data_IF_731316447987
#
_entry.id   IF_731316447987
#
_cell.length_a   1.000
_cell.length_b   1.000
_cell.length_c   1.000
_cell.angle_alpha   90.00
_cell.angle_beta   90.00
_cell.angle_gamma   90.00
#
_symmetry.space_group_name_H-M   'P 1'
#
loop_
_entity.id
_entity.type
_entity.pdbx_description
1 polymer ?
#
# COMPACT_ATOMS: atom_id res chain seq x y z
N UNK A 1 -32.05 5.59 32.60
CA UNK A 1 -32.65 4.22 31.64
C UNK A 1 -31.16 4.22 30.33
N UNK A 2 -30.03 3.36 30.32
CA UNK A 2 -29.45 3.20 29.52
C UNK A 2 -29.85 1.52 28.58
N UNK A 3 -29.98 2.13 27.12
CA UNK A 3 -30.24 0.52 26.39
C UNK A 3 -29.28 -0.13 26.29
N UNK A 4 -29.43 -1.51 26.10
CA UNK A 4 -28.94 -2.25 25.73
C UNK A 4 -28.01 -2.31 24.59
N UNK A 5 -26.39 -2.68 24.93
CA UNK A 5 -25.42 -2.30 24.14
C UNK A 5 -25.83 -3.71 22.85
N UNK A 6 -26.04 -3.45 21.65
CA UNK A 6 -26.07 -3.99 20.46
C UNK A 6 -24.51 -5.05 20.54
N UNK A 7 -24.11 -6.22 21.15
CA UNK A 7 -22.99 -7.07 20.41
C UNK A 7 -23.33 -6.96 19.59
N UNK A 8 -22.29 -6.92 18.36
CA UNK A 8 -22.36 -7.56 17.21
C UNK A 8 -21.19 -8.95 17.44
N UNK A 9 -22.24 -10.01 16.97
CA UNK A 9 -21.55 -11.38 17.37
C UNK A 9 -20.84 -11.63 15.68
N UNK A 10 -19.47 -11.54 15.69
CA UNK A 10 -18.39 -12.24 14.68
C UNK A 10 -19.29 -12.40 13.60
N UNK A 11 -18.64 -12.03 12.47
CA UNK A 11 -18.71 -12.42 11.09
C UNK A 11 -18.78 -13.81 10.42
N UNK A 12 -18.01 -14.51 11.56
CA UNK A 12 -16.98 -15.71 11.15
C UNK A 12 -18.09 -16.96 11.25
N UNK A 13 -19.54 -16.79 11.42
CA UNK A 13 -20.38 -17.50 11.30
C UNK A 13 -21.64 -17.85 10.05
N UNK A 14 -21.15 -17.34 9.10
CA UNK A 14 -21.93 -16.83 7.66
C UNK A 14 -21.04 -17.53 6.49
N UNK A 15 -19.95 -17.96 6.81
CA UNK A 15 -19.16 -18.43 5.94
C UNK A 15 -19.80 -19.92 5.46
N UNK A 16 -20.50 -19.95 4.67
CA UNK A 16 -21.50 -21.38 4.04
C UNK A 16 -19.81 -21.97 3.83
N UNK A 17 -19.75 -23.63 3.80
CA UNK A 17 -19.08 -24.30 3.39
C UNK A 17 -18.59 -24.31 1.88
N UNK A 18 -17.52 -23.47 1.42
CA UNK A 18 -16.97 -23.52 -0.27
C UNK A 18 -17.42 -22.20 -0.62
N UNK A 19 -17.83 -20.92 0.58
CA UNK A 19 -18.02 -19.81 -0.23
C UNK A 19 -16.56 -19.23 0.05
N UNK A 20 -15.99 -18.80 -0.92
CA UNK A 20 -15.06 -17.97 -1.29
C UNK A 20 -14.71 -16.65 -0.10
N UNK A 21 -13.98 -16.22 0.76
CA UNK A 21 -13.83 -15.33 1.22
C UNK A 21 -13.09 -14.48 0.63
N UNK A 22 -13.67 -12.67 0.92
CA UNK A 22 -12.93 -11.38 0.28
C UNK A 22 -11.82 -11.24 0.93
N UNK A 23 -11.10 -10.72 0.70
CA UNK A 23 -9.58 -10.57 1.21
C UNK A 23 -9.47 -9.35 1.25
N UNK A 24 -9.33 -8.64 0.01
CA UNK A 24 -9.30 -6.77 -0.17
C UNK A 24 -10.77 -6.75 -1.33
N UNK A 25 -10.48 -5.60 -1.65
CA UNK A 25 -11.30 -4.97 -2.75
C UNK A 25 -11.08 -3.69 -2.94
N UNK A 26 -10.55 -3.02 -3.91
CA UNK A 26 -10.58 -1.63 -4.28
C UNK A 26 -11.42 -1.08 -5.59
N UNK A 27 -11.49 0.26 -5.64
CA UNK A 27 -12.96 0.86 -7.03
C UNK A 27 -11.95 1.90 -7.55
N UNK A 28 -12.08 1.80 -8.74
CA UNK A 28 -11.37 2.58 -9.90
C UNK A 28 -11.94 4.02 -9.63
N UNK A 29 -10.87 4.80 -10.26
CA UNK A 29 -10.81 6.64 -10.01
C UNK A 29 -11.80 7.15 -10.31
N UNK A 30 -12.51 6.42 -11.76
CA UNK A 30 -13.85 7.12 -12.06
C UNK A 30 -15.00 6.54 -11.18
N UNK A 31 -15.15 5.75 -10.28
CA UNK A 31 -15.65 4.77 -9.73
C UNK A 31 -17.11 3.57 -10.20
N UNK A 32 -16.77 3.60 -11.64
CA UNK A 32 -16.90 2.78 -12.30
C UNK A 32 -17.26 1.67 -12.53
N UNK A 33 -15.91 0.50 -11.70
CA UNK A 33 -15.92 -0.38 -11.71
C UNK A 33 -15.06 -0.97 -10.19
N UNK A 34 -15.58 -1.86 -9.59
CA UNK A 34 -14.68 -2.79 -8.47
C UNK A 34 -14.06 -3.54 -8.90
N UNK A 35 -12.61 -3.86 -8.06
CA UNK A 35 -11.85 -5.06 -8.41
C UNK A 35 -12.25 -5.86 -6.84
N UNK A 36 -12.85 -6.87 -6.32
CA UNK A 36 -12.57 -7.64 -5.25
C UNK A 36 -11.70 -9.19 -5.14
N UNK A 37 -11.01 -8.92 -4.37
CA UNK A 37 -10.13 -10.39 -4.30
C UNK A 37 -10.96 -11.35 -3.31
N UNK A 38 -11.00 -13.15 -3.80
CA UNK A 38 -11.56 -13.79 -3.11
C UNK A 38 -11.02 -15.10 -2.97
N UNK A 39 -10.48 -15.67 -1.96
CA UNK A 39 -9.97 -17.29 -1.58
C UNK A 39 -10.55 -17.49 -0.71
N UNK A 40 -10.25 -19.34 -0.76
CA UNK A 40 -11.09 -20.17 0.17
C UNK A 40 -10.22 -20.76 1.18
N UNK A 41 -8.90 -20.24 1.13
CA UNK A 41 -7.70 -20.85 2.27
C UNK A 41 -7.07 -21.27 2.17
N UNK A 42 -7.28 -22.46 1.18
CA UNK A 42 -7.00 -23.72 1.47
C UNK A 42 -6.76 -24.37 0.41
N UNK A 43 -6.98 -23.60 -0.93
CA UNK A 43 -6.86 -24.21 -2.17
C UNK A 43 -5.89 -23.05 -3.33
N UNK A 44 -5.13 -23.88 -4.19
CA UNK A 44 -4.32 -23.21 -5.29
C UNK A 44 -5.17 -21.30 -5.85
N UNK A 45 -5.90 -21.33 -5.45
CA UNK A 45 -6.77 -20.45 -6.49
C UNK A 45 -7.15 -19.78 -5.80
N UNK A 46 -6.67 -18.40 -5.46
CA UNK A 46 -6.99 -16.91 -5.76
C UNK A 46 -8.19 -16.26 -6.95
N UNK A 47 -9.01 -15.89 -6.61
CA UNK A 47 -9.95 -15.29 -7.68
C UNK A 47 -9.95 -13.40 -7.80
N UNK A 48 -9.95 -12.96 -8.55
CA UNK A 48 -10.28 -11.70 -8.79
C UNK A 48 -11.41 -11.53 -9.60
N UNK A 49 -12.36 -10.82 -9.04
CA UNK A 49 -13.71 -10.34 -9.91
C UNK A 49 -13.71 -8.85 -9.89
N UNK A 50 -13.70 -8.59 -11.24
CA UNK A 50 -13.78 -7.61 -11.84
C UNK A 50 -15.51 -7.34 -12.18
N UNK A 51 -16.24 -5.98 -11.13
CA UNK A 51 -17.41 -5.98 -11.21
C UNK A 51 -18.24 -4.90 -11.60
N UNK A 52 -19.03 -4.46 -12.71
CA UNK A 52 -19.95 -3.19 -13.16
C UNK A 52 -20.26 -2.17 -11.61
N UNK A 53 -19.95 -1.38 -11.66
CA UNK A 53 -20.29 -0.35 -10.13
C UNK A 53 -21.11 0.49 -11.55
N UNK A 54 -20.89 0.90 -12.41
CA UNK A 54 -21.85 2.42 -13.47
C UNK A 54 -23.54 1.84 -13.45
N UNK A 55 -23.33 0.89 -14.70
CA UNK A 55 -24.60 0.57 -15.91
C UNK A 55 -25.82 -0.52 -15.22
N UNK A 56 -25.14 -1.33 -14.71
CA UNK A 56 -25.28 -2.30 -14.03
C UNK A 56 -24.62 -2.75 -12.70
N UNK A 57 -25.16 -2.41 -11.53
CA UNK A 57 -23.78 -2.31 -10.20
C UNK A 57 -24.10 -3.85 -9.96
N UNK A 58 -23.08 -4.64 -9.41
CA UNK A 58 -23.17 -5.43 -9.16
C UNK A 58 -22.83 -6.79 -10.42
N UNK A 59 -22.74 -6.72 -11.70
CA UNK A 59 -22.57 -7.22 -12.38
C UNK A 59 -21.11 -7.57 -12.15
N UNK A 60 -20.90 -9.12 -12.60
CA UNK A 60 -19.16 -9.69 -13.14
C UNK A 60 -18.86 -9.40 -14.01
N UNK A 61 -18.23 -8.56 -14.45
CA UNK A 61 -17.64 -8.09 -15.63
C UNK A 61 -16.71 -9.35 -16.16
N UNK A 62 -15.77 -9.61 -15.39
CA UNK A 62 -15.09 -10.44 -15.31
C UNK A 62 -14.18 -11.26 -14.34
N UNK A 63 -14.27 -12.78 -14.17
CA UNK A 63 -13.52 -13.16 -13.22
C UNK A 63 -11.96 -14.17 -13.89
N UNK A 64 -11.13 -13.31 -12.61
CA UNK A 64 -9.41 -13.97 -13.05
C UNK A 64 -8.74 -14.80 -12.08
N UNK A 65 -8.47 -16.11 -12.44
CA UNK A 65 -7.71 -16.41 -11.21
C UNK A 65 -6.43 -16.20 -11.72
N UNK A 66 -6.10 -16.01 -9.83
CA UNK A 66 -4.55 -15.45 -9.66
C UNK A 66 -3.60 -17.05 -10.09
N UNK A 67 -2.56 -16.97 -10.79
CA UNK A 67 -1.48 -18.17 -11.24
C UNK A 67 -0.91 -18.40 -10.13
N UNK A 68 -0.49 -19.44 -9.07
CA UNK A 68 0.23 -20.12 -8.57
C UNK A 68 0.17 -19.47 -7.37
N UNK A 69 -0.80 -18.99 -6.72
CA UNK A 69 -0.73 -18.24 -5.00
C UNK A 69 -2.56 -18.55 -4.63
N UNK A 70 -1.94 -18.98 -3.37
CA UNK A 70 -3.47 -19.05 -2.52
C UNK A 70 -4.03 -17.66 -2.05
N UNK A 71 -3.59 -16.70 -1.62
CA UNK A 71 -4.23 -16.10 -1.53
C UNK A 71 -4.07 -14.49 -2.05
N UNK A 72 -4.88 -13.66 -2.87
CA UNK A 72 -4.52 -12.45 -3.05
C UNK A 72 -4.91 -11.85 -2.15
N UNK A 73 -4.28 -11.00 -1.45
CA UNK A 73 -4.34 -10.47 0.16
C UNK A 73 -4.15 -8.97 0.03
N UNK A 74 -3.96 -7.89 -0.96
CA UNK A 74 -4.23 -6.58 -1.80
C UNK A 74 -4.66 -6.39 -3.04
N UNK A 75 -5.96 -5.57 -3.32
CA UNK A 75 -5.82 -4.84 -4.53
C UNK A 75 -5.95 -3.43 -4.65
N UNK A 76 -5.22 -2.81 -5.66
CA UNK A 76 -5.44 -1.72 -5.60
C UNK A 76 -5.42 -0.51 -7.18
N UNK A 77 -6.21 0.27 -7.69
CA UNK A 77 -6.16 0.25 -9.09
C UNK A 77 -5.42 1.68 -8.53
N UNK A 78 -4.46 1.75 -10.10
CA UNK A 78 -3.64 2.74 -10.66
C UNK A 78 -4.15 3.82 -11.52
N UNK A 79 -5.81 3.47 -12.01
CA UNK A 79 -5.95 4.42 -12.67
C UNK A 79 -7.38 3.38 -13.26
N UNK A 80 -8.15 4.04 -14.36
CA UNK A 80 -9.64 3.90 -14.51
C UNK A 80 -9.55 2.07 -14.81
N UNK A 81 -8.66 1.50 -15.42
CA UNK A 81 -8.46 0.29 -15.92
C UNK A 81 -7.17 -0.88 -15.49
N UNK A 82 -5.98 0.12 -15.07
CA UNK A 82 -5.07 -0.74 -14.72
C UNK A 82 -4.80 -0.91 -13.00
N UNK A 83 -4.74 -1.69 -12.95
CA UNK A 83 -4.90 -2.37 -10.96
C UNK A 83 -3.87 -3.17 -10.83
N UNK A 84 -3.37 -3.54 -9.83
CA UNK A 84 -2.33 -4.36 -9.11
C UNK A 84 -3.25 -5.02 -8.05
N UNK A 85 -2.70 -6.56 -7.80
CA UNK A 85 -2.52 -7.53 -6.87
C UNK A 85 -1.50 -7.93 -6.11
N UNK A 86 -1.55 -7.96 -4.61
CA UNK A 86 -0.72 -8.77 -3.92
C UNK A 86 -1.04 -9.80 -3.65
N UNK A 87 0.56 -11.11 -3.21
CA UNK A 87 -0.47 -12.07 -3.35
C UNK A 87 0.73 -12.90 -2.69
N UNK A 88 0.49 -14.07 -1.71
CA UNK A 88 1.41 -14.55 -0.91
C UNK A 88 2.77 -15.26 -1.18
N UNK A 89 2.58 -15.45 -2.06
CA UNK A 89 3.71 -15.65 -3.55
C UNK A 89 5.15 -14.32 -3.57
N UNK A 90 4.79 -13.55 -3.07
CA UNK A 90 5.55 -12.02 -3.05
C UNK A 90 5.82 -11.89 -4.75
N UNK A 91 4.47 -11.75 -5.03
CA UNK A 91 4.56 -11.34 -6.33
C UNK A 91 3.73 -10.08 -6.76
N UNK A 92 3.64 -9.28 -6.75
CA UNK A 92 2.73 -7.88 -7.27
C UNK A 92 2.51 -7.98 -9.04
N UNK A 93 1.32 -8.04 -9.12
CA UNK A 93 0.52 -8.26 -10.53
C UNK A 93 0.18 -7.64 -10.83
N UNK A 94 0.27 -6.67 -12.37
CA UNK A 94 -0.46 -5.71 -12.68
C UNK A 94 -1.21 -6.39 -13.75
N UNK A 95 -2.87 -5.51 -13.86
CA UNK A 95 -3.84 -6.07 -14.77
C UNK A 95 -4.39 -5.11 -15.42
N UNK A 96 -4.98 -4.97 -16.27
CA UNK A 96 -5.94 -4.27 -17.03
C UNK A 96 -7.56 -5.19 -16.99
N UNK A 97 -8.07 -3.82 -16.66
CA UNK A 97 -9.54 -4.68 -16.74
C UNK A 97 -10.36 -4.69 -17.65
N UNK A 98 -9.68 -4.26 -19.46
CA UNK A 98 -10.35 -4.56 -20.01
C UNK A 98 -10.15 -6.11 -21.04
N UNK A 99 -8.35 -6.73 -20.40
CA UNK A 99 -7.99 -8.00 -21.19
C UNK A 99 -7.66 -8.33 -19.94
N UNK A 100 -7.95 -8.98 -18.67
CA UNK A 100 -7.41 -8.86 -17.59
C UNK A 100 -7.31 -11.20 -17.59
N UNK A 101 -7.04 -11.46 -18.94
CA UNK A 101 -6.72 -13.16 -18.90
C UNK A 101 -5.24 -13.46 -17.71
N UNK A 102 -4.26 -12.58 -18.38
CA UNK A 102 -3.31 -12.79 -17.53
C UNK A 102 -2.54 -11.27 -17.13
N UNK A 103 -1.70 -11.43 -15.95
CA UNK A 103 -1.05 -10.12 -15.79
C UNK A 103 -0.08 -9.53 -16.96
N UNK A 104 0.00 -8.33 -17.33
CA UNK A 104 0.23 -7.57 -17.75
C UNK A 104 1.83 -7.55 -18.17
N UNK A 105 2.18 -7.25 -16.67
CA UNK A 105 3.66 -7.67 -16.34
C UNK A 105 3.97 -7.54 -14.44
N UNK A 106 4.79 -8.28 -14.07
CA UNK A 106 5.21 -8.59 -12.40
C UNK A 106 6.58 -8.05 -11.92
N UNK A 107 6.01 -7.71 -10.51
CA UNK A 107 7.28 -7.19 -9.65
C UNK A 107 7.70 -8.07 -8.68
N UNK A 108 8.48 -9.11 -8.64
CA UNK A 108 9.04 -9.57 -7.66
C UNK A 108 10.81 -9.45 -6.85
N UNK A 109 10.20 -9.08 -5.46
CA UNK A 109 11.07 -9.06 -4.72
C UNK A 109 11.57 -9.40 -3.46
N UNK A 110 12.21 -10.62 -3.90
CA UNK A 110 12.37 -12.12 -2.97
C UNK A 110 13.38 -11.56 -1.72
N UNK A 111 14.46 -10.51 -2.09
CA UNK A 111 15.50 -10.04 -1.35
C UNK A 111 15.06 -9.39 0.28
N UNK A 112 13.67 -8.71 -0.33
CA UNK A 112 13.31 -7.85 0.99
C UNK A 112 12.45 -8.82 1.96
N UNK A 113 12.39 -10.00 2.05
CA UNK A 113 10.91 -10.56 2.87
C UNK A 113 9.86 -10.92 2.17
N UNK A 114 8.92 -10.82 3.11
CA UNK A 114 7.42 -10.98 2.30
C UNK A 114 6.91 -9.80 2.06
N UNK A 115 6.76 -9.51 0.68
CA UNK A 115 5.42 -8.24 0.43
C UNK A 115 4.03 -8.00 1.32
N UNK A 116 3.78 -7.08 1.98
CA UNK A 116 2.88 -7.56 2.96
C UNK A 116 1.93 -6.63 2.76
N UNK A 117 1.92 -5.26 1.83
CA UNK A 117 0.76 -4.25 1.33
C UNK A 117 1.78 -3.61 0.11
N UNK A 118 0.75 -2.86 -0.21
CA UNK A 118 1.21 -1.70 -0.90
C UNK A 118 -0.15 -0.52 -1.72
N UNK A 119 0.42 0.79 -2.05
CA UNK A 119 -0.80 1.23 -1.98
C UNK A 119 -0.31 2.25 -3.37
N UNK A 120 -0.72 3.06 -4.25
CA UNK A 120 -0.83 3.34 -5.51
C UNK A 120 -1.16 4.89 -5.11
N UNK A 121 -0.61 6.07 -5.61
CA UNK A 121 -1.06 7.50 -5.58
C UNK A 121 -2.29 7.62 -6.70
N UNK A 122 -3.00 8.67 -6.05
CA UNK A 122 -3.97 8.73 -7.22
C UNK A 122 -3.76 10.27 -7.50
N UNK A 123 -2.96 11.33 -6.54
CA UNK A 123 -2.30 12.64 -7.16
C UNK A 123 -1.09 12.42 -8.40
N UNK A 124 -0.20 11.38 -8.04
CA UNK A 124 1.01 11.43 -8.77
C UNK A 124 0.59 10.05 -9.85
N UNK A 125 0.32 10.06 -11.17
CA UNK A 125 0.49 8.92 -11.86
C UNK A 125 1.30 8.37 -12.14
N UNK A 126 1.26 6.81 -11.61
CA UNK A 126 2.35 5.68 -11.96
C UNK A 126 3.27 5.37 -10.64
N UNK A 127 2.96 6.09 -9.37
CA UNK A 127 3.88 6.34 -8.43
C UNK A 127 3.17 5.52 -7.48
N UNK A 128 3.84 4.42 -6.88
CA UNK A 128 3.59 3.38 -5.82
C UNK A 128 4.19 2.88 -4.75
N UNK A 129 4.23 2.49 -3.73
CA UNK A 129 4.89 2.63 -2.43
C UNK A 129 4.45 0.86 -2.46
N UNK A 130 5.81 -0.06 -1.86
CA UNK A 130 5.49 -1.99 -1.41
C UNK A 130 6.07 -1.43 -0.10
N UNK A 131 5.57 -2.46 0.89
CA UNK A 131 5.70 -2.94 2.19
C UNK A 131 5.84 -4.27 2.19
N UNK A 132 7.68 -4.42 2.87
CA UNK A 132 7.15 -5.61 3.40
C UNK A 132 7.48 -6.30 4.80
N UNK A 133 7.50 -7.37 4.92
CA UNK A 133 7.51 -7.81 6.58
C UNK A 133 9.00 -7.64 7.32
N UNK A 134 9.85 -6.77 6.78
CA UNK A 134 11.37 -6.92 7.44
C UNK A 134 11.31 -5.01 7.58
N UNK A 135 10.34 -4.77 7.22
CA UNK A 135 9.90 -3.32 7.38
C UNK A 135 10.91 -2.24 6.92
N UNK A 136 11.10 -2.84 5.56
CA UNK A 136 12.08 -2.09 4.29
C UNK A 136 10.36 -1.42 3.47
N UNK A 137 10.48 -0.60 2.86
CA UNK A 137 9.38 0.19 2.16
C UNK A 137 10.10 0.65 1.05
N UNK A 138 10.08 0.82 -0.20
CA UNK A 138 10.32 1.25 -1.82
C UNK A 138 9.20 2.20 -2.92
N UNK A 139 9.46 2.79 -3.06
CA UNK A 139 8.88 3.57 -3.80
C UNK A 139 9.29 3.06 -5.12
N UNK A 140 8.35 3.48 -6.04
CA UNK A 140 8.14 2.94 -7.84
C UNK A 140 7.53 3.59 -8.40
N UNK A 141 8.09 4.05 -9.85
CA UNK A 141 7.45 4.13 -11.15
C UNK A 141 7.27 2.93 -11.63
N UNK A 142 5.86 2.96 -11.79
CA UNK A 142 5.09 1.62 -12.85
C UNK A 142 5.55 1.37 -14.16
N UNK A 143 5.94 2.57 -14.51
CA UNK A 143 6.55 2.90 -16.05
C UNK A 143 7.62 1.80 -16.17
N UNK A 144 8.98 2.69 -14.99
CA UNK A 144 9.99 1.69 -15.06
C UNK A 144 10.01 0.67 -14.74
N UNK A 145 9.31 -0.01 -13.90
CA UNK A 145 9.05 -1.53 -13.80
C UNK A 145 8.58 -2.12 -14.99
N UNK A 146 7.67 -1.47 -15.40
CA UNK A 146 7.28 -2.46 -16.83
C UNK A 146 7.90 -2.56 -17.75
N UNK A 147 9.14 -1.67 -17.70
CA UNK A 147 10.13 -1.21 -19.23
C UNK A 147 11.16 -2.47 -18.57
N UNK A 148 11.45 -2.39 -17.18
CA UNK A 148 12.37 -3.33 -16.73
C UNK A 148 12.26 -4.99 -16.95
N UNK A 149 10.68 -5.26 -16.54
CA UNK A 149 10.34 -6.65 -16.96
C UNK A 149 10.00 -6.76 -18.22
N UNK A 150 9.71 -5.98 -19.10
CA UNK A 150 9.91 -6.35 -20.81
C UNK A 150 11.28 -6.73 -20.68
N UNK A 151 12.65 -5.94 -21.25
CA UNK A 151 13.47 -6.15 -21.13
C UNK A 151 14.08 -7.21 -20.92
N UNK A 152 13.78 -7.81 -19.45
CA UNK A 152 13.94 -9.47 -18.91
C UNK A 152 13.90 -10.08 -20.14
N UNK A 153 12.95 -9.99 -20.98
CA UNK A 153 11.97 -10.75 -21.98
C UNK A 153 13.63 -11.28 -22.90
N UNK A 154 14.25 -10.00 -23.35
CA UNK A 154 15.22 -9.78 -23.74
C UNK A 154 17.09 -10.34 -23.75
N UNK A 155 16.92 -10.32 -22.14
CA UNK A 155 18.52 -10.31 -21.45
C UNK A 155 18.71 -11.96 -21.92
N UNK A 156 19.61 -12.26 -22.04
CA UNK A 156 20.35 -13.77 -21.83
C UNK A 156 21.50 -13.42 -21.00
N UNK A 157 20.81 -14.44 -19.68
CA UNK A 157 22.13 -14.83 -18.57
C UNK A 157 22.43 -13.74 -17.78
N UNK A 158 22.21 -13.82 -16.96
CA UNK A 158 22.61 -13.19 -15.62
C UNK A 158 23.09 -12.46 -14.81
N UNK A 159 22.62 -11.13 -15.72
CA UNK A 159 22.48 -9.82 -14.86
C UNK A 159 21.64 -9.27 -14.20
N UNK A 160 22.07 -8.79 -12.98
CA UNK A 160 21.23 -8.69 -11.75
C UNK A 160 19.55 -7.73 -12.17
N UNK A 161 18.39 -8.02 -12.03
CA UNK A 161 17.44 -7.14 -12.43
C UNK A 161 17.98 -5.44 -11.41
N UNK A 162 17.68 -4.60 -12.78
CA UNK A 162 18.10 -3.58 -12.39
C UNK A 162 17.23 -2.65 -11.39
N UNK A 163 17.51 -2.06 -9.71
CA UNK A 163 17.19 -1.67 -9.13
C UNK A 163 16.62 -0.47 -9.61
N UNK A 164 15.01 -0.16 -9.80
CA UNK A 164 14.50 0.87 -10.04
C UNK A 164 13.29 1.74 -9.38
N UNK A 165 13.86 1.50 -7.96
CA UNK A 165 13.51 2.08 -7.00
C UNK A 165 13.84 3.19 -6.79
N UNK A 166 12.40 3.97 -6.64
CA UNK A 166 12.99 5.51 -6.59
C UNK A 166 13.54 6.09 -5.22
N UNK A 167 13.14 5.51 -4.79
CA UNK A 167 13.63 4.95 -2.73
C UNK A 167 13.33 3.89 -1.91
N UNK A 168 14.40 3.65 -0.71
CA UNK A 168 14.26 3.18 0.19
C UNK A 168 14.39 2.94 1.52
N UNK A 169 13.38 3.11 2.24
CA UNK A 169 13.07 3.90 3.59
C UNK A 169 12.75 2.74 4.71
N UNK A 170 12.96 2.55 5.81
CA UNK A 170 12.54 1.49 6.63
C UNK A 170 11.62 2.07 8.04
N UNK A 171 11.32 1.10 8.44
CA UNK A 171 10.57 1.04 9.65
C UNK A 171 11.69 0.65 11.09
N UNK A 172 11.55 1.51 11.64
CA UNK A 172 12.66 1.36 13.01
C UNK A 172 12.38 0.24 13.70
N UNK A 173 13.78 -0.38 13.66
CA UNK A 173 13.38 -1.38 14.30
C UNK A 173 13.07 -2.82 13.47
N UNK A 174 13.18 -3.05 12.06
CA UNK A 174 12.48 -3.90 11.17
C UNK A 174 11.16 -3.98 11.62
N UNK A 175 10.37 -3.01 12.17
CA UNK A 175 8.88 -3.09 12.31
C UNK A 175 7.97 -3.18 10.84
N UNK A 176 7.53 -5.12 11.00
CA UNK A 176 7.00 -5.32 9.36
C UNK A 176 6.05 -3.92 9.04
N UNK A 177 6.53 -3.13 7.99
CA UNK A 177 5.28 -3.08 7.29
C UNK A 177 3.85 -3.57 7.04
N UNK A 178 2.50 -3.26 7.72
CA UNK A 178 1.37 -3.91 7.60
C UNK A 178 0.45 -3.25 7.30
N UNK A 179 0.39 -2.22 6.68
CA UNK A 179 -0.47 -1.34 5.83
C UNK A 179 0.15 -0.09 5.78
N UNK A 180 -0.21 0.31 3.83
CA UNK A 180 0.27 1.44 3.37
C UNK A 180 -0.73 2.44 3.28
N UNK A 181 -1.35 4.09 3.17
CA UNK A 181 -2.17 4.71 2.35
C UNK A 181 -1.22 5.82 2.02
N UNK A 182 -1.12 6.09 0.22
CA UNK A 182 -1.25 7.45 0.26
C UNK A 182 -2.30 8.62 0.69
N UNK A 183 -1.77 9.74 0.62
CA UNK A 183 -2.21 10.54 0.82
C UNK A 183 -2.68 11.55 -0.17
N UNK A 184 -4.14 11.89 -0.42
CA UNK A 184 -5.48 12.05 -1.47
C UNK A 184 -5.28 13.16 -1.94
N UNK A 185 -4.49 14.29 -1.52
CA UNK A 185 -4.40 15.72 -1.48
C UNK A 185 -3.24 16.07 -1.83
N UNK A 186 -1.97 15.14 -1.33
CA UNK A 186 -0.31 15.72 -1.30
C UNK A 186 -0.41 14.33 -2.49
N UNK A 187 1.17 15.11 -3.52
CA UNK A 187 1.70 13.89 -4.22
C UNK A 187 2.88 13.30 -4.13
N UNK A 188 3.24 13.98 -2.75
CA UNK A 188 4.48 13.39 -2.58
C UNK A 188 4.29 12.41 -0.89
N UNK A 189 2.89 12.73 -0.04
CA UNK A 189 3.38 12.03 1.30
C UNK A 189 2.07 10.61 1.04
N UNK A 190 2.95 9.78 1.89
CA UNK A 190 2.14 8.60 2.66
C UNK A 190 2.16 8.17 3.95
N UNK A 191 1.67 6.71 4.43
CA UNK A 191 1.53 7.07 5.63
C UNK A 191 1.76 5.25 5.50
N UNK A 192 2.45 4.37 6.52
CA UNK A 192 2.78 3.17 6.41
C UNK A 192 2.46 3.13 8.16
N UNK A 193 2.06 2.15 8.33
CA UNK A 193 2.02 1.17 9.40
C UNK A 193 2.13 0.06 9.94
N UNK A 194 3.08 -0.07 11.27
CA UNK A 194 4.07 -1.26 11.57
C UNK A 194 3.45 -2.22 12.12
N UNK A 195 3.68 -3.60 12.17
CA UNK A 195 2.97 -4.40 12.98
C UNK A 195 3.04 -3.91 14.59
N UNK A 196 4.12 -3.53 15.21
CA UNK A 196 4.17 -3.01 16.60
C UNK A 196 2.72 -1.59 16.80
N UNK A 197 2.22 -1.14 15.44
CA UNK A 197 1.00 -0.22 15.84
C UNK A 197 1.61 1.42 15.66
N UNK A 198 2.98 1.06 15.42
CA UNK A 198 3.54 2.55 14.85
C UNK A 198 3.08 2.92 13.88
N UNK A 199 3.54 4.47 13.32
CA UNK A 199 2.47 5.26 12.59
C UNK A 199 3.85 6.79 12.15
N UNK A 200 4.24 5.73 10.62
CA UNK A 200 5.61 6.79 10.22
C UNK A 200 4.53 7.53 9.17
N UNK A 201 4.73 8.94 8.80
CA UNK A 201 4.10 9.91 8.05
C UNK A 201 5.92 9.97 6.94
N UNK A 202 5.41 9.75 5.65
CA UNK A 202 6.48 10.15 4.66
C UNK A 202 6.12 11.21 3.95
N UNK A 203 7.49 12.07 3.71
CA UNK A 203 7.10 13.30 2.44
C UNK A 203 8.21 12.89 1.66
N UNK A 204 8.19 12.56 0.67
CA UNK A 204 8.83 12.44 -0.84
C UNK A 204 9.54 13.62 -1.28
N UNK A 205 8.95 15.32 -0.91
CA UNK A 205 9.30 16.10 -1.69
C UNK A 205 10.92 16.55 -1.79
N UNK A 206 11.92 16.21 -0.98
CA UNK A 206 13.24 16.19 -0.77
C UNK A 206 13.72 15.07 -1.84
N UNK A 207 13.49 14.09 -2.18
CA UNK A 207 13.64 12.91 -3.08
C UNK A 207 13.58 13.29 -4.26
N UNK A 208 12.27 14.03 -4.69
CA UNK A 208 12.26 14.17 -5.79
C UNK A 208 12.83 15.57 -6.10
N UNK A 209 12.90 16.73 -5.55
CA UNK A 209 13.44 17.85 -5.89
C UNK A 209 15.20 17.57 -6.01
N UNK A 210 15.66 16.57 -5.72
CA UNK A 210 17.13 16.41 -6.10
C UNK A 210 17.41 15.98 -7.48
N UNK A 211 16.20 15.20 -8.19
CA UNK A 211 16.41 15.09 -9.53
C UNK A 211 16.76 16.17 -10.41
N UNK A 212 16.42 16.90 -10.29
CA UNK A 212 16.26 18.36 -10.97
C UNK A 212 17.12 19.27 -10.50
N UNK A 213 18.30 19.41 -10.12
CA UNK A 213 19.38 20.21 -10.06
C UNK A 213 20.66 19.39 -10.25
N UNK A 214 20.60 18.35 -10.48
CA UNK A 214 22.08 17.74 -10.94
C UNK A 214 23.00 18.04 -12.14
N UNK A 215 23.56 18.85 -11.87
CA UNK A 215 24.69 19.14 -13.58
C UNK A 215 25.46 17.76 -12.77
N UNK A 216 25.75 16.99 -14.72
CA UNK A 216 25.82 15.78 -15.01
C UNK A 216 26.90 14.95 -14.17
N UNK A 217 27.88 16.04 -13.43
CA UNK A 217 29.37 15.46 -13.35
C UNK A 217 29.63 14.96 -11.60
N UNK A 218 28.19 14.30 -10.69
CA UNK A 218 28.61 13.76 -9.07
C UNK A 218 26.80 13.97 -8.79
N UNK A 219 26.49 12.57 -9.50
CA UNK A 219 25.28 12.25 -9.14
C UNK A 219 25.40 11.62 -7.20
N UNK A 220 25.76 12.25 -6.12
CA UNK A 220 25.85 11.54 -4.92
C UNK A 220 24.55 11.44 -4.61
N UNK A 221 24.38 10.10 -4.77
CA UNK A 221 23.33 9.01 -4.20
C UNK A 221 23.32 9.39 -2.92
N UNK A 222 22.02 9.59 -2.54
CA UNK A 222 21.94 9.93 -0.88
C UNK A 222 22.10 8.83 0.22
N UNK A 223 23.15 8.73 1.06
CA UNK A 223 23.00 7.35 2.07
C UNK A 223 21.35 7.41 2.47
N UNK A 224 21.13 5.85 2.68
CA UNK A 224 19.86 5.57 2.63
C UNK A 224 19.27 6.36 4.27
N UNK A 225 20.01 6.07 5.62
CA UNK A 225 19.55 6.91 6.75
C UNK A 225 19.31 8.54 6.72
N UNK A 226 20.01 9.07 5.68
CA UNK A 226 20.23 10.64 5.69
C UNK A 226 19.03 10.97 4.76
N UNK A 227 18.42 10.07 3.37
CA UNK A 227 16.95 10.12 2.89
C UNK A 227 15.37 9.64 4.35
N UNK A 228 16.16 8.76 4.72
CA UNK A 228 15.21 8.41 5.40
C UNK A 228 14.91 9.60 6.76
N UNK A 229 15.94 10.25 7.41
CA UNK A 229 15.58 11.14 8.02
C UNK A 229 15.20 12.59 7.43
N UNK A 230 14.98 12.95 6.26
CA UNK A 230 14.62 13.80 5.61
C UNK A 230 13.03 13.26 5.02
N UNK A 231 12.67 12.09 4.32
CA UNK A 231 11.58 11.82 4.36
C UNK A 231 10.85 11.62 5.18
N UNK A 232 11.36 10.99 6.68
CA UNK A 232 10.19 11.07 7.68
C UNK A 232 9.57 12.14 8.46
N UNK A 233 8.83 12.92 7.69
CA UNK A 233 8.34 13.90 8.46
C UNK A 233 7.44 14.21 9.82
N UNK A 234 6.76 12.82 10.17
CA UNK A 234 6.31 12.52 11.65
C UNK A 234 6.02 11.09 12.17
N UNK A 235 6.76 10.52 13.13
CA UNK A 235 6.72 9.31 13.58
C UNK A 235 5.42 9.34 15.00
N UNK A 236 4.34 8.46 15.15
CA UNK A 236 3.36 8.06 15.78
C UNK A 236 3.61 7.04 16.12
N UNK A 237 3.81 6.68 17.99
CA UNK A 237 4.35 5.30 18.83
C UNK A 237 2.85 5.09 19.30
N UNK A 238 1.86 5.53 19.05
CA UNK A 238 0.80 4.62 19.41
C UNK A 238 -0.01 4.60 20.84
N UNK A 239 1.12 5.63 21.64
CA UNK A 239 0.87 5.32 23.00
C UNK A 239 1.26 3.91 23.13
N UNK A 240 1.04 3.35 24.91
CA UNK A 240 0.84 2.91 25.37
C UNK A 240 0.56 1.25 25.21
N UNK A 241 0.72 0.84 23.55
CA UNK A 241 0.35 -0.38 22.71
C UNK A 241 1.55 -1.41 23.60
N UNK A 242 0.44 -2.53 23.73
CA UNK A 242 1.32 -3.75 24.58
C UNK A 242 1.59 -4.29 23.00
N UNK A 243 2.75 -4.39 22.75
CA UNK A 243 3.77 -4.95 21.58
C UNK A 243 3.08 -6.17 21.68
N UNK A 244 2.46 -6.69 20.73
CA UNK A 244 2.52 -8.38 20.55
C UNK A 244 2.84 -8.64 19.35
N UNK A 245 4.22 -9.66 19.25
CA UNK A 245 4.65 -9.54 17.76
C UNK A 245 3.86 -11.08 17.68
N UNK A 246 2.66 -11.02 17.49
CA UNK A 246 1.62 -12.19 17.19
C UNK A 246 1.46 -11.96 15.52
N UNK A 247 1.90 -12.31 14.90
CA UNK A 247 1.50 -12.94 13.43
C UNK A 247 0.05 -13.32 12.93
N UNK A 248 -0.68 -11.99 12.51
CA UNK A 248 -2.07 -12.20 12.00
C UNK A 248 -2.74 -11.04 12.81
N UNK A 249 -2.38 -10.34 13.55
CA UNK A 249 -2.81 -9.06 13.90
C UNK A 249 -2.72 -7.73 12.52
N UNK A 250 -4.01 -7.18 12.35
CA UNK A 250 -3.92 -6.38 11.04
C UNK A 250 -4.12 -4.34 12.45
N UNK A 251 -3.28 -4.38 12.02
CA UNK A 251 -3.14 -3.00 12.57
C UNK A 251 -3.47 -2.07 10.79
N UNK A 252 -4.20 -1.08 10.76
CA UNK A 252 -4.66 -0.13 9.41
C UNK A 252 -4.88 1.01 9.60
N UNK A 253 -4.68 1.97 9.19
CA UNK A 253 -4.81 3.38 8.51
C UNK A 253 -5.87 4.04 7.76
N UNK A 254 -6.76 4.98 7.92
CA UNK A 254 -7.02 5.81 7.11
C UNK A 254 -6.44 7.54 7.23
N UNK A 255 -6.77 8.17 6.10
CA UNK A 255 -6.55 9.71 6.38
C UNK A 255 -7.75 9.84 5.74
N UNK A 256 -8.41 11.63 6.16
CA UNK A 256 -9.02 11.92 5.84
C UNK A 256 -9.42 12.82 5.16
N UNK A 257 -10.65 12.16 3.76
CA UNK A 257 -10.44 12.58 2.43
C UNK A 257 -10.71 14.16 2.23
N UNK A 258 -10.85 15.22 3.29
CA UNK A 258 -11.50 16.13 3.26
C UNK A 258 -10.22 17.31 4.02
N UNK A 259 -9.88 16.72 5.24
CA UNK A 259 -8.75 17.22 6.30
C UNK A 259 -7.67 16.47 6.07
N UNK A 260 -7.09 17.78 6.16
CA UNK A 260 -5.36 17.11 5.51
C UNK A 260 -4.65 17.19 6.81
N UNK A 261 -3.68 16.06 6.68
CA UNK A 261 -3.30 14.83 7.64
C UNK A 261 -3.92 14.48 8.83
N UNK A 262 -5.61 14.44 8.92
CA UNK A 262 -5.88 14.11 9.65
C UNK A 262 -6.22 12.14 9.67
N UNK A 263 -5.53 11.30 10.70
CA UNK A 263 -5.08 10.36 10.92
C UNK A 263 -6.36 9.65 11.72
N UNK A 264 -6.94 8.69 10.93
CA UNK A 264 -7.48 7.52 12.11
C UNK A 264 -6.41 6.47 11.85
N UNK A 265 -6.40 5.41 12.95
CA UNK A 265 -5.89 4.27 13.20
C UNK A 265 -6.25 3.15 14.18
N UNK A 266 -6.28 2.16 13.80
CA UNK A 266 -7.29 0.84 14.37
C UNK A 266 -6.15 -0.43 14.52
N UNK A 267 -6.21 -0.91 15.61
CA UNK A 267 -4.92 -1.87 16.09
C UNK A 267 -5.55 -2.64 16.53
N UNK A 268 -5.14 -4.51 16.54
CA UNK A 268 -6.17 -5.26 16.72
C UNK A 268 -5.99 -5.64 18.08
N UNK A 269 -5.41 -4.49 19.16
CA UNK A 269 -6.21 -4.40 20.53
C UNK A 269 -7.21 -3.43 20.89
N UNK A 270 -8.22 -3.37 19.67
CA UNK A 270 -9.19 -2.43 19.40
C UNK A 270 -8.83 -1.07 19.96
N UNK A 271 -8.21 -0.67 19.68
CA UNK A 271 -7.79 0.66 20.00
C UNK A 271 -7.94 1.63 18.96
N UNK A 272 -8.97 2.35 18.63
CA UNK A 272 -9.11 3.47 17.94
C UNK A 272 -8.46 4.63 18.05
N UNK A 273 -7.46 5.13 17.00
CA UNK A 273 -6.78 6.36 17.41
C UNK A 273 -7.15 7.16 16.23
N UNK A 274 -7.12 8.67 16.26
CA UNK A 274 -7.52 9.39 15.78
C UNK A 274 -6.55 11.19 16.45
N UNK A 275 -6.01 11.84 15.22
CA UNK A 275 -4.73 12.54 15.71
C UNK A 275 -4.75 12.94 14.29
N UNK A 276 -4.19 14.75 14.50
CA UNK A 276 -3.19 15.61 13.39
C UNK A 276 -2.00 15.65 13.84
N UNK A 277 -1.10 15.38 12.86
CA UNK A 277 0.56 15.62 13.30
C UNK A 277 0.43 17.36 13.57
N UNK A 278 1.25 17.66 14.71
CA UNK A 278 1.44 19.29 14.91
C UNK A 278 3.27 19.07 14.09
N UNK A 279 3.03 20.26 13.21
CA UNK A 279 4.35 20.08 12.20
C UNK A 279 5.18 22.03 13.45
N UNK A 280 6.30 21.70 13.55
CA UNK A 280 7.09 22.75 14.24
C UNK A 280 6.87 24.27 12.97
N UNK A 281 6.63 23.88 11.79
CA UNK A 281 6.34 24.80 10.89
C UNK A 281 4.71 25.49 11.37
N UNK A 282 3.90 25.11 11.97
CA UNK A 282 2.23 25.49 11.90
C UNK A 282 2.84 26.79 13.61
N UNK A 283 4.03 27.01 14.26
CA UNK A 283 4.12 27.84 14.91
C UNK A 283 4.75 28.99 14.64
N UNK A 284 5.20 29.07 13.69
CA UNK A 284 6.30 29.75 13.07
C UNK A 284 5.13 31.50 12.45
N UNK A 285 4.08 31.01 12.13
CA UNK A 285 3.21 32.16 11.36
C UNK A 285 2.29 32.69 12.17
N UNK A 286 2.34 32.35 13.89
CA UNK A 286 1.84 33.41 14.39
C UNK A 286 2.74 34.11 15.48
N UNK A 287 3.07 35.17 14.85
CA UNK A 287 3.59 36.33 15.51
C UNK A 287 2.64 36.83 16.37
N UNK A 288 2.79 37.18 17.54
CA UNK A 288 2.39 37.82 18.63
C UNK A 288 2.50 39.10 18.13
N UNK A 289 1.62 39.77 17.03
CA UNK A 289 1.29 41.00 17.30
C UNK A 289 0.81 41.43 18.51
N UNK A 290 1.34 42.23 19.33
CA UNK A 290 0.87 43.12 20.52
C UNK A 290 0.47 44.45 20.48
#
# INVERSE_FOLDING_TARGET
MMGPATRYSSIHSLTRPGSLAVSDFDVSTNMDTVVKSQSNGYEEDSILKIIDNSDRPGDILRTVHVPGTNVAHSVRFFNNHLFASCSDDNILRFWDTRTADKPLWTLSEPKNGRLTSFDSSQVTENLFVTGFSTGVIKLWDARAVQLATTDLTHRQNGEEPIQNEIAKLFHSGGDSVVDILFSQTSATEFVTVGGTGNVYHWDMEYSFSRNDDDNEDEVRVAAPEELQGQCLKFFHTGGTRRSSNQFGKRNTVALHPVINDFVGTVDSDSLVTAYKPFLASDFIGRGYDD
#
